data_IF_580962364815
#
_entry.id   IF_580962364815
#
_cell.length_a   1.000
_cell.length_b   1.000
_cell.length_c   1.000
_cell.angle_alpha   90.00
_cell.angle_beta   90.00
_cell.angle_gamma   90.00
#
_symmetry.space_group_name_H-M   'P 1'
#
loop_
_entity.id
_entity.type
_entity.pdbx_description
1 polymer ?
#
# COMPACT_ATOMS: atom_id res chain seq x y z
N UNK A 1 -49.62 2.77 46.25
CA UNK A 1 -48.17 2.91 46.37
C UNK A 1 -47.45 1.78 46.36
N UNK A 2 -47.68 0.62 45.55
CA UNK A 2 -46.73 -0.50 45.36
C UNK A 2 -47.18 -0.71 43.79
N UNK A 3 -47.43 -0.32 42.98
CA UNK A 3 -47.61 0.69 41.66
C UNK A 3 -46.81 1.37 41.29
N UNK A 4 -46.61 2.41 41.74
CA UNK A 4 -45.54 3.35 41.51
C UNK A 4 -43.80 2.81 41.55
N UNK A 5 -43.62 1.93 42.85
CA UNK A 5 -42.45 1.29 42.68
C UNK A 5 -41.67 0.12 41.60
N UNK A 6 -43.26 -0.62 41.14
CA UNK A 6 -43.06 -1.38 40.26
C UNK A 6 -42.56 -0.90 38.52
N UNK A 7 -43.03 0.18 38.77
CA UNK A 7 -42.76 1.13 37.34
C UNK A 7 -41.44 1.74 37.48
N UNK A 8 -40.68 2.42 38.54
CA UNK A 8 -39.90 2.56 38.02
C UNK A 8 -38.46 1.26 38.61
N UNK A 9 -38.74 0.28 38.36
CA UNK A 9 -38.23 -0.51 38.44
C UNK A 9 -38.12 -0.79 37.08
N UNK A 10 -39.14 -1.39 36.41
CA UNK A 10 -39.33 -1.90 34.95
C UNK A 10 -38.46 -0.25 34.03
N UNK A 11 -38.50 1.51 35.08
CA UNK A 11 -37.80 2.31 33.84
C UNK A 11 -36.29 1.63 33.83
N UNK A 12 -35.89 1.50 35.30
CA UNK A 12 -34.32 1.37 36.00
C UNK A 12 -33.75 -0.33 34.54
N UNK A 13 -34.80 -1.23 34.31
CA UNK A 13 -34.32 -2.30 33.75
C UNK A 13 -34.57 -2.05 32.22
N UNK A 14 -34.95 -1.39 31.82
CA UNK A 14 -35.27 -0.92 29.71
C UNK A 14 -34.33 -0.31 29.68
N UNK A 15 -33.71 0.81 30.81
CA UNK A 15 -32.43 1.63 30.66
C UNK A 15 -31.22 0.93 30.81
N UNK A 16 -31.08 0.33 31.31
CA UNK A 16 -30.14 -0.79 31.11
C UNK A 16 -29.91 -1.66 30.30
N UNK A 17 -31.02 -2.62 30.10
CA UNK A 17 -31.02 -3.05 28.24
C UNK A 17 -30.88 -2.70 27.50
N UNK A 18 -31.06 -1.12 26.74
CA UNK A 18 -30.86 -0.12 26.17
C UNK A 18 -29.35 -0.25 26.19
N UNK A 19 -29.12 0.10 26.80
CA UNK A 19 -26.89 0.58 26.45
C UNK A 19 -26.58 -1.09 26.65
N UNK A 20 -27.00 -1.99 27.14
CA UNK A 20 -26.47 -3.52 26.93
C UNK A 20 -26.39 -4.03 25.13
N UNK A 21 -27.70 -3.62 24.13
CA UNK A 21 -28.25 -3.35 23.54
C UNK A 21 -27.02 -2.63 22.17
N UNK A 22 -27.24 -1.72 22.54
CA UNK A 22 -26.18 -0.35 21.88
C UNK A 22 -24.44 -0.64 22.01
N UNK A 23 -24.29 -1.10 23.43
CA UNK A 23 -23.16 -2.14 23.49
C UNK A 23 -22.88 -3.13 22.33
N UNK A 24 -23.46 -4.39 21.86
CA UNK A 24 -23.79 -4.88 21.06
C UNK A 24 -23.54 -4.67 19.43
N UNK A 25 -24.80 -3.66 19.26
CA UNK A 25 -24.43 -3.19 18.21
C UNK A 25 -23.43 -2.60 17.39
N UNK A 26 -22.40 -1.96 18.68
CA UNK A 26 -20.97 -1.49 18.12
C UNK A 26 -20.05 -2.15 18.00
N UNK A 27 -20.20 -3.26 18.74
CA UNK A 27 -19.21 -4.63 18.80
C UNK A 27 -19.70 -5.42 17.57
N UNK A 28 -20.53 -5.37 16.96
CA UNK A 28 -21.06 -6.13 15.72
C UNK A 28 -20.68 -5.21 14.23
N UNK A 29 -20.54 -4.22 14.44
CA UNK A 29 -20.50 -3.22 13.55
C UNK A 29 -19.05 -3.16 13.13
N UNK A 30 -18.38 -2.94 14.23
CA UNK A 30 -16.21 -3.03 14.42
C UNK A 30 -15.86 -4.18 13.86
N UNK A 31 -16.52 -5.44 13.91
CA UNK A 31 -16.29 -7.20 13.35
C UNK A 31 -16.75 -7.13 12.06
N UNK A 32 -17.70 -6.52 11.38
CA UNK A 32 -17.97 -5.98 10.22
C UNK A 32 -17.28 -5.03 9.32
N UNK A 33 -16.60 -3.98 9.91
CA UNK A 33 -15.07 -3.25 9.28
C UNK A 33 -13.88 -4.03 8.96
N UNK A 34 -13.49 -4.63 10.10
CA UNK A 34 -12.22 -5.24 9.87
C UNK A 34 -12.52 -6.67 8.85
N UNK A 35 -13.52 -7.24 8.14
CA UNK A 35 -13.93 -8.23 7.75
C UNK A 35 -13.40 -7.74 5.85
N UNK A 36 -13.37 -6.44 5.35
CA UNK A 36 -13.29 -5.36 4.58
C UNK A 36 -11.82 -5.14 4.12
N UNK A 37 -11.01 -5.74 4.54
CA UNK A 37 -9.29 -5.18 4.35
C UNK A 37 -8.90 -6.31 3.33
N UNK A 38 -9.09 -6.38 2.27
CA UNK A 38 -8.71 -7.33 1.16
C UNK A 38 -7.60 -7.10 1.24
N UNK A 39 -7.08 -8.69 1.09
CA UNK A 39 -5.36 -9.18 1.58
C UNK A 39 -4.53 -8.97 -0.07
N UNK A 40 -5.58 -8.53 -0.94
CA UNK A 40 -4.97 -8.56 -2.33
C UNK A 40 -4.27 -7.40 -2.23
N UNK A 41 -4.37 -5.99 -1.94
CA UNK A 41 -3.10 -4.81 -1.72
C UNK A 41 -1.77 -4.91 -1.69
N UNK A 42 -1.03 -5.21 -2.46
CA UNK A 42 0.69 -5.05 -2.03
C UNK A 42 0.93 -3.76 -2.05
N UNK A 43 1.98 -3.20 -1.23
CA UNK A 43 3.13 -1.78 -1.24
C UNK A 43 4.43 -2.21 -1.63
N UNK A 44 5.53 -2.03 -2.66
CA UNK A 44 6.39 -1.77 -2.37
C UNK A 44 6.80 -0.40 -2.23
N UNK A 45 7.79 -0.36 -1.65
CA UNK A 45 8.93 0.95 -0.66
C UNK A 45 9.68 0.45 -1.56
N UNK A 46 9.77 1.44 -2.56
CA UNK A 46 11.53 1.44 -3.34
C UNK A 46 12.08 2.50 -2.33
N UNK A 47 13.44 2.00 -1.94
CA UNK A 47 14.32 2.80 -1.60
C UNK A 47 15.66 3.48 -2.52
N UNK A 48 15.68 4.94 -2.75
CA UNK A 48 16.81 5.26 -3.81
C UNK A 48 17.75 6.09 -3.02
N UNK A 49 18.77 5.65 -3.23
CA UNK A 49 20.09 6.31 -2.75
C UNK A 49 21.25 6.64 -3.63
N UNK A 50 22.37 7.17 -3.55
CA UNK A 50 23.64 7.63 -4.36
C UNK A 50 24.55 6.59 -4.35
N UNK A 51 25.34 6.76 -4.92
CA UNK A 51 26.48 5.44 -4.44
C UNK A 51 27.23 5.44 -3.70
N UNK A 52 26.93 6.24 -2.61
CA UNK A 52 27.74 6.28 -1.34
C UNK A 52 26.51 5.76 -0.35
N UNK A 53 25.63 5.73 -0.68
CA UNK A 53 24.41 5.45 0.23
C UNK A 53 23.37 6.07 0.69
N UNK A 54 23.40 7.45 1.02
CA UNK A 54 22.82 8.77 0.75
C UNK A 54 21.32 8.75 0.44
N UNK A 55 20.43 9.27 1.38
CA UNK A 55 18.92 9.09 0.57
C UNK A 55 18.92 10.06 -0.57
N UNK A 56 18.17 9.71 -1.63
CA UNK A 56 18.11 10.92 -2.68
C UNK A 56 16.71 11.18 -2.58
N UNK A 57 16.30 12.63 -2.15
CA UNK A 57 14.86 13.38 -2.26
C UNK A 57 14.42 13.66 -3.29
N UNK A 58 12.87 13.85 -4.29
CA UNK A 58 12.42 14.33 -5.19
C UNK A 58 13.26 13.21 -6.11
N UNK A 59 13.12 12.38 -6.06
CA UNK A 59 14.02 11.31 -7.53
C UNK A 59 12.34 10.82 -8.04
N UNK A 60 11.86 10.82 -8.92
CA UNK A 60 10.95 10.28 -10.01
C UNK A 60 11.59 8.88 -10.11
N UNK A 61 10.76 7.78 -9.34
CA UNK A 61 11.13 6.13 -9.98
C UNK A 61 10.10 6.24 -10.67
N UNK A 62 10.38 5.41 -11.63
CA UNK A 62 9.40 4.61 -12.57
C UNK A 62 9.19 3.06 -12.36
N UNK A 63 8.04 2.97 -12.75
CA UNK A 63 7.80 0.80 -11.97
C UNK A 63 7.37 0.69 -14.17
N UNK A 64 7.85 -0.45 -14.07
CA UNK A 64 7.31 -1.27 -15.29
C UNK A 64 7.32 -2.73 -14.97
N UNK A 65 6.26 -3.41 -15.51
CA UNK A 65 6.24 -4.37 -15.55
C UNK A 65 6.85 -5.64 -16.23
N UNK A 66 7.09 -6.85 -16.49
CA UNK A 66 7.82 -7.82 -17.11
C UNK A 66 7.76 -7.82 -18.30
N UNK A 67 5.91 -8.07 -18.95
CA UNK A 67 5.86 -7.67 -20.80
C UNK A 67 6.60 -6.73 -21.44
N UNK A 68 6.63 -5.39 -21.00
CA UNK A 68 7.36 -4.23 -21.21
C UNK A 68 8.33 -4.23 -21.04
N UNK A 69 9.21 -4.52 -20.20
CA UNK A 69 10.92 -4.57 -19.89
C UNK A 69 11.03 -5.79 -21.41
N UNK A 70 10.55 -6.68 -21.61
CA UNK A 70 10.61 -7.91 -22.55
C UNK A 70 10.28 -7.62 -24.13
N UNK A 71 9.43 -6.44 -24.20
CA UNK A 71 9.25 -5.89 -25.47
C UNK A 71 9.40 -4.80 -25.60
N UNK A 72 10.10 -3.58 -24.66
CA UNK A 72 10.34 -2.45 -25.07
C UNK A 72 11.71 -1.85 -24.43
N UNK A 73 12.11 -3.25 -23.59
CA UNK A 73 13.11 -2.64 -22.62
C UNK A 73 12.72 -1.45 -21.76
N UNK A 74 13.83 -0.80 -20.88
CA UNK A 74 13.71 0.08 -19.81
C UNK A 74 14.11 1.09 -20.13
N UNK A 75 14.32 1.92 -21.25
CA UNK A 75 14.66 2.95 -21.65
C UNK A 75 14.22 4.08 -22.00
N UNK A 76 12.84 3.42 -22.17
CA UNK A 76 11.54 4.78 -22.98
C UNK A 76 10.61 4.80 -21.64
N UNK A 77 10.66 5.60 -21.24
CA UNK A 77 9.72 6.64 -19.88
C UNK A 77 8.30 6.41 -19.83
N UNK A 78 8.01 6.19 -21.16
CA UNK A 78 6.61 6.33 -21.68
C UNK A 78 5.78 5.35 -21.72
N UNK A 79 6.66 4.01 -21.31
CA UNK A 79 5.69 2.80 -21.19
C UNK A 79 6.02 1.99 -19.71
N UNK A 80 6.60 2.77 -18.95
CA UNK A 80 6.36 3.20 -17.14
C UNK A 80 4.96 2.53 -16.90
N UNK A 81 4.36 1.71 -15.95
CA UNK A 81 3.06 1.37 -15.34
C UNK A 81 2.57 2.50 -14.38
N UNK A 82 3.45 3.21 -13.75
CA UNK A 82 3.42 3.79 -12.84
C UNK A 82 4.69 4.90 -12.19
N UNK A 83 4.26 5.56 -11.85
CA UNK A 83 5.36 6.79 -11.23
C UNK A 83 5.23 7.16 -9.33
N UNK A 84 6.56 7.47 -9.18
CA UNK A 84 6.50 8.15 -7.69
C UNK A 84 7.55 8.65 -7.90
N UNK A 85 7.40 9.75 -6.37
CA UNK A 85 8.38 10.42 -6.27
C UNK A 85 8.77 10.21 -4.55
N UNK A 86 10.70 10.13 -4.57
CA UNK A 86 10.67 10.09 -3.70
C UNK A 86 11.05 11.05 -2.31
N UNK A 87 10.43 10.73 -0.85
CA UNK A 87 10.34 11.35 0.11
C UNK A 87 11.44 11.94 0.54
N UNK A 88 11.40 13.06 1.81
CA UNK A 88 12.63 13.04 2.45
C UNK A 88 13.65 12.21 2.80
N UNK A 89 13.42 10.88 2.83
CA UNK A 89 14.41 9.64 3.40
C UNK A 89 14.44 8.95 2.10
N UNK A 90 14.36 9.17 1.31
CA UNK A 90 14.25 8.82 -0.22
C UNK A 90 13.45 7.82 -0.55
N UNK A 91 12.24 7.53 -0.38
CA UNK A 91 11.41 6.52 -0.74
C UNK A 91 10.51 6.91 -1.36
N UNK A 92 9.86 5.95 -2.55
CA UNK A 92 9.23 5.95 -3.01
C UNK A 92 8.23 5.14 -3.14
N UNK A 93 6.74 5.47 -3.14
CA UNK A 93 5.39 4.21 -2.55
C UNK A 93 5.08 3.65 -3.57
N UNK A 94 5.02 2.66 -3.90
CA UNK A 94 3.73 2.04 -5.50
C UNK A 94 3.01 0.81 -4.57
N UNK A 95 1.53 1.22 -4.34
CA UNK A 95 -0.06 0.69 -4.43
C UNK A 95 0.30 -0.11 -5.83
N UNK A 96 0.32 -1.91 -5.28
CA UNK A 96 -0.43 -2.57 -6.80
C UNK A 96 -1.37 -2.96 -6.29
N UNK A 97 -2.78 -3.54 -6.62
CA UNK A 97 -3.91 -3.93 -6.63
C UNK A 97 -4.06 -5.26 -7.78
N UNK A 98 -5.27 -6.24 -7.21
CA UNK A 98 -4.99 -7.37 -7.60
C UNK A 98 -5.17 -7.39 -9.67
N UNK A 99 -5.29 -6.00 -10.24
CA UNK A 99 -4.97 -6.38 -11.79
C UNK A 99 -3.13 -6.38 -12.20
N UNK A 100 -2.87 -5.92 -11.02
CA UNK A 100 -1.02 -5.90 -11.50
C UNK A 100 -0.33 -7.17 -11.54
N UNK A 101 -1.12 -8.15 -10.62
CA UNK A 101 -0.72 -10.17 -10.74
C UNK A 101 -1.57 -10.76 -11.62
N UNK A 102 -2.58 -10.22 -12.32
CA UNK A 102 -3.25 -11.05 -13.29
C UNK A 102 -3.82 -12.20 -12.81
N UNK A 103 -3.27 -13.46 -13.12
CA UNK A 103 -4.07 -14.64 -12.30
C UNK A 103 -3.44 -14.95 -11.80
N UNK A 104 -1.68 -14.63 -11.41
CA UNK A 104 -0.94 -15.38 -10.81
C UNK A 104 -0.61 -14.84 -9.45
N UNK A 105 -0.35 -15.22 -8.20
CA UNK A 105 -0.10 -14.65 -6.73
C UNK A 105 1.23 -13.73 -6.72
N UNK A 106 1.60 -13.68 -7.49
CA UNK A 106 3.16 -12.55 -7.77
C UNK A 106 3.43 -12.36 -8.89
N UNK A 107 4.12 -11.17 -9.10
CA UNK A 107 4.32 -10.44 -10.36
C UNK A 107 5.87 -9.51 -9.79
N UNK A 108 6.64 -9.61 -11.38
CA UNK A 108 7.97 -9.25 -11.18
C UNK A 108 7.75 -7.62 -11.74
N UNK A 109 8.33 -6.58 -10.62
CA UNK A 109 8.44 -4.99 -11.19
C UNK A 109 9.79 -4.89 -11.31
N UNK A 110 10.05 -4.06 -12.71
CA UNK A 110 11.37 -3.42 -12.41
C UNK A 110 10.88 -1.80 -12.01
N UNK A 111 11.72 -1.23 -11.13
CA UNK A 111 12.25 0.17 -11.12
C UNK A 111 13.01 0.76 -11.42
N UNK A 112 13.10 1.73 -12.14
CA UNK A 112 14.22 2.86 -12.53
C UNK A 112 14.04 4.45 -12.08
N UNK A 113 15.51 4.74 -12.38
CA UNK A 113 15.63 6.30 -12.70
C UNK A 113 16.33 6.60 -13.22
N UNK A 114 15.79 8.06 -14.45
CA UNK A 114 16.96 8.32 -15.61
C UNK A 114 17.68 9.57 -15.46
N UNK A 115 18.55 9.77 -15.51
CA UNK A 115 19.22 11.37 -15.81
C UNK A 115 18.79 12.24 -16.31
N UNK A 116 19.01 13.48 -16.46
CA UNK A 116 18.69 14.75 -16.87
C UNK A 116 18.41 14.58 -18.72
N UNK A 117 19.73 13.32 -19.30
CA UNK A 117 19.22 13.29 -20.75
C UNK A 117 18.96 11.99 -21.09
N UNK A 118 17.40 11.52 -19.78
CA UNK A 118 16.78 10.53 -20.33
C UNK A 118 17.85 9.20 -19.99
N UNK A 119 18.93 8.70 -19.72
CA UNK A 119 20.11 7.40 -19.76
C UNK A 119 19.36 6.92 -18.18
N UNK A 120 19.28 5.63 -18.18
CA UNK A 120 19.08 4.48 -16.88
C UNK A 120 20.29 4.98 -16.02
N UNK A 121 19.83 5.59 -15.10
CA UNK A 121 20.99 5.94 -13.75
C UNK A 121 21.00 5.21 -12.89
N UNK A 122 19.65 4.27 -12.48
CA UNK A 122 19.38 3.38 -11.59
C UNK A 122 18.15 2.36 -11.92
N UNK A 123 18.84 1.44 -11.80
CA UNK A 123 17.84 0.55 -11.53
C UNK A 123 17.70 -0.64 -11.02
N UNK A 124 16.49 -1.63 -10.42
CA UNK A 124 16.42 -2.73 -9.33
C UNK A 124 15.03 -3.37 -10.07
N UNK A 125 15.03 -4.76 -9.49
CA UNK A 125 14.07 -5.60 -9.66
C UNK A 125 13.48 -6.21 -8.21
N UNK A 126 11.89 -6.58 -8.48
CA UNK A 126 11.50 -7.47 -7.26
C UNK A 126 10.44 -8.16 -7.58
N UNK A 127 10.48 -9.33 -7.01
CA UNK A 127 9.01 -9.88 -7.08
C UNK A 127 8.37 -10.19 -5.94
N UNK A 128 7.22 -9.16 -5.98
CA UNK A 128 5.84 -9.01 -5.33
C UNK A 128 5.50 -10.31 -4.79
N UNK A 129 4.41 -10.70 -3.65
CA UNK A 129 3.57 -11.57 -3.56
C UNK A 129 1.71 -10.27 -3.60
N UNK A 130 1.09 -11.34 -3.62
CA UNK A 130 -0.51 -10.22 -3.33
C UNK A 130 -0.74 -10.50 -1.30
N UNK A 131 -0.42 -8.90 -1.40
CA UNK A 131 -0.69 -9.02 0.18
C UNK A 131 0.29 -8.59 0.65
N UNK A 132 1.55 -8.52 0.20
CA UNK A 132 2.77 -8.25 0.94
C UNK A 132 3.02 -7.00 0.47
N UNK A 133 3.81 -6.45 1.85
CA UNK A 133 4.85 -5.54 1.65
C UNK A 133 6.53 -5.29 1.27
N UNK A 134 6.95 -5.05 0.45
CA UNK A 134 7.94 -5.21 0.24
C UNK A 134 9.34 -4.00 0.28
N UNK A 135 9.66 -4.13 0.82
CA UNK A 135 10.89 -3.13 0.69
C UNK A 135 12.34 -3.40 -0.94
N UNK A 136 12.30 -2.44 -1.13
CA UNK A 136 13.68 -2.78 -2.48
C UNK A 136 14.66 -1.72 -2.53
N UNK A 137 15.98 -1.46 -2.70
CA UNK A 137 16.95 -0.75 -2.54
C UNK A 137 17.54 -0.35 -4.43
N UNK A 138 17.19 0.84 -4.45
CA UNK A 138 17.56 1.58 -6.17
C UNK A 138 18.70 2.45 -5.58
N UNK A 139 19.73 1.83 -6.12
CA UNK A 139 21.23 2.45 -5.92
C UNK A 139 21.39 3.57 -7.27
N UNK A 140 21.55 4.44 -7.10
CA UNK A 140 21.99 5.72 -8.31
C UNK A 140 23.75 5.23 -8.79
N UNK A 141 24.15 5.40 -10.19
CA UNK A 141 25.30 5.18 -10.47
C UNK A 141 25.49 6.64 -9.83
N UNK A 142 27.14 6.87 -10.11
CA UNK A 142 27.33 8.20 -9.76
C UNK A 142 27.57 8.58 -10.67
N UNK A 143 27.47 10.13 -11.41
CA UNK A 143 27.40 11.08 -12.23
C UNK A 143 29.12 11.29 -12.49
#
# INVERSE_FOLDING_TARGET
MAVAEQEKQFIIIMKKFSKILFAMVVATSAILMTGCVTKEQATVHVKVTTALGAAVSGETVYQFGQTTKDAHGLTTKMFAKATAVTDAEGVAEFSLNSLDFGVDDRVTLYYVTYDNEGNINGQTAVTVKKGENKEVSLKKAAL
#
